data_IF_324625824993
#
_entry.id   IF_324625824993
#
_cell.length_a   1.000
_cell.length_b   1.000
_cell.length_c   1.000
_cell.angle_alpha   90.00
_cell.angle_beta   90.00
_cell.angle_gamma   90.00
#
_symmetry.space_group_name_H-M   'P 1'
#
loop_
_entity.id
_entity.type
_entity.pdbx_description
1 polymer ?
#
# COMPACT_ATOMS: atom_id res chain seq x y z
N UNK A 1 -18.30 6.54 -5.62
CA UNK A 1 -17.09 6.41 -4.99
C UNK A 1 -16.89 5.48 -3.79
N UNK A 2 -18.02 4.86 -4.12
CA UNK A 2 -17.70 3.70 -3.15
C UNK A 2 -17.12 2.73 -3.56
N UNK A 3 -17.24 2.08 -4.76
CA UNK A 3 -16.30 1.25 -5.81
C UNK A 3 -15.04 1.30 -5.91
N UNK A 4 -14.23 2.70 -6.02
CA UNK A 4 -12.96 2.79 -6.05
C UNK A 4 -12.39 2.77 -4.62
N UNK A 5 -12.90 3.06 -3.27
CA UNK A 5 -13.19 2.66 -2.31
C UNK A 5 -12.54 1.00 -1.93
N UNK A 6 -13.46 0.32 -2.42
CA UNK A 6 -12.87 -1.04 -2.38
C UNK A 6 -11.83 -1.54 -3.15
N UNK A 7 -11.66 -1.24 -4.22
CA UNK A 7 -10.47 -1.63 -4.80
C UNK A 7 -9.10 -1.26 -4.54
N UNK A 8 -9.03 -0.38 -3.40
CA UNK A 8 -7.64 0.52 -2.86
C UNK A 8 -7.82 -0.86 -1.33
N UNK A 9 -8.72 -1.33 -0.63
CA UNK A 9 -8.84 -2.07 0.35
C UNK A 9 -8.61 -3.50 -0.14
N UNK A 10 -9.17 -4.07 -1.31
CA UNK A 10 -8.36 -5.14 -1.99
C UNK A 10 -6.84 -4.70 -2.25
N UNK A 11 -6.35 -3.61 -3.09
CA UNK A 11 -4.82 -4.04 -3.17
C UNK A 11 -4.92 -3.76 -1.90
N UNK A 12 -4.94 -3.16 -0.74
CA UNK A 12 -3.73 -3.38 0.79
C UNK A 12 -3.52 -5.03 0.82
N UNK A 13 -4.87 -5.78 0.49
CA UNK A 13 -5.42 -6.67 1.52
C UNK A 13 -4.39 -8.03 0.41
N UNK A 14 -3.95 -7.58 -0.30
CA UNK A 14 -3.36 -8.67 -1.27
C UNK A 14 -1.61 -8.22 -1.04
N UNK A 15 -1.56 -6.60 -0.94
CA UNK A 15 -0.17 -6.59 -0.78
C UNK A 15 0.55 -6.97 0.54
N UNK A 16 -0.55 -6.58 1.66
CA UNK A 16 -0.41 -7.76 3.43
C UNK A 16 0.08 -8.91 2.99
N UNK A 17 -0.79 -10.23 2.35
CA UNK A 17 -1.10 -11.30 1.60
C UNK A 17 0.04 -11.59 1.25
N UNK A 18 0.57 -11.10 0.27
CA UNK A 18 1.93 -11.63 -0.64
C UNK A 18 3.22 -11.08 0.47
N UNK A 19 3.07 -9.79 0.88
CA UNK A 19 4.59 -9.94 1.79
C UNK A 19 4.46 -11.23 3.22
N UNK A 20 3.42 -11.25 3.75
CA UNK A 20 3.09 -12.48 4.46
C UNK A 20 3.04 -13.99 3.46
N UNK A 21 3.02 -14.21 2.97
CA UNK A 21 3.45 -15.55 2.31
C UNK A 21 4.39 -15.64 1.09
N UNK A 22 5.58 -14.07 2.07
CA UNK A 22 7.27 -13.96 1.44
C UNK A 22 8.28 -14.59 2.23
N UNK A 23 8.94 -15.49 1.64
CA UNK A 23 9.83 -16.08 2.57
C UNK A 23 11.55 -15.38 2.17
N UNK A 24 11.45 -14.37 1.51
CA UNK A 24 13.07 -13.94 0.86
C UNK A 24 12.90 -12.35 1.17
N UNK A 25 13.85 -12.38 1.44
CA UNK A 25 14.35 -11.07 1.53
C UNK A 25 14.17 -9.89 0.13
N UNK A 26 14.95 -10.51 -0.65
CA UNK A 26 14.68 -9.70 -1.46
C UNK A 26 12.66 -9.36 -2.55
N UNK A 27 12.27 -10.76 -2.23
CA UNK A 27 10.73 -10.68 -2.49
C UNK A 27 10.01 -9.61 -1.77
N UNK A 28 10.36 -9.57 -0.03
CA UNK A 28 9.70 -8.83 0.67
C UNK A 28 10.11 -7.18 -0.05
N UNK A 29 11.07 -7.11 -0.25
CA UNK A 29 11.62 -5.82 -0.48
C UNK A 29 11.13 -5.50 -2.29
N UNK A 30 10.78 -6.14 -2.52
CA UNK A 30 10.65 -6.03 -4.49
C UNK A 30 8.90 -5.57 -4.34
N UNK A 31 8.31 -6.03 -2.91
CA UNK A 31 6.66 -5.68 -2.66
C UNK A 31 6.73 -4.36 -2.41
N UNK A 32 7.84 -4.37 -1.56
CA UNK A 32 7.79 -2.76 -0.45
C UNK A 32 7.75 -2.17 -1.63
N UNK A 33 8.79 -2.50 -2.78
CA UNK A 33 8.94 -1.03 -4.00
C UNK A 33 7.55 -1.22 -5.16
N UNK A 34 7.19 -2.14 -5.13
CA UNK A 34 5.58 -2.17 -6.08
C UNK A 34 4.95 -1.77 -5.20
N UNK A 35 4.51 -1.95 -3.65
CA UNK A 35 3.54 -0.92 -2.92
C UNK A 35 3.98 0.75 -3.10
N UNK A 36 5.16 0.71 -2.38
CA UNK A 36 4.96 2.47 -2.05
C UNK A 36 6.33 3.16 -2.49
N UNK A 37 6.96 2.55 -3.96
CA UNK A 37 8.21 2.96 -4.35
C UNK A 37 7.47 4.03 -5.44
N UNK A 38 8.70 4.64 -5.85
CA UNK A 38 8.59 5.82 -7.10
C UNK A 38 7.32 5.39 -8.27
N UNK A 39 7.06 4.20 -8.21
CA UNK A 39 6.36 3.70 -9.61
C UNK A 39 5.28 2.54 -8.86
N UNK A 40 5.15 2.44 -7.22
CA UNK A 40 4.55 1.63 -6.51
C UNK A 40 2.38 1.99 -6.85
N UNK A 41 1.75 0.59 -6.57
CA UNK A 41 0.34 0.68 -6.73
C UNK A 41 -0.26 2.21 -6.01
N UNK A 42 0.55 1.93 -4.87
CA UNK A 42 -0.01 3.42 -3.84
C UNK A 42 0.51 5.11 -4.05
N UNK A 43 1.71 5.19 -4.47
CA UNK A 43 2.42 6.00 -4.55
C UNK A 43 1.64 6.62 -5.96
N UNK A 44 1.28 6.07 -7.19
CA UNK A 44 0.33 6.08 -7.91
C UNK A 44 -1.21 6.70 -7.72
N UNK A 45 -1.66 5.94 -6.98
CA UNK A 45 -3.08 6.45 -6.13
C UNK A 45 -3.19 7.91 -5.98
N UNK A 46 -2.18 7.85 -4.57
CA UNK A 46 -1.65 8.90 -3.88
C UNK A 46 -1.94 10.44 -4.98
N UNK A 47 -0.73 9.80 -6.22
CA UNK A 47 -0.88 10.77 -7.30
C UNK A 47 -2.04 11.60 -8.02
N UNK A 48 -2.86 10.35 -8.05
CA UNK A 48 -4.27 10.92 -9.11
C UNK A 48 -5.36 11.48 -8.12
N UNK A 49 -4.84 11.52 -6.68
CA UNK A 49 -5.57 12.34 -5.85
C UNK A 49 -5.63 13.82 -6.04
N UNK A 50 -4.47 14.44 -7.41
CA UNK A 50 -4.28 15.67 -7.51
C UNK A 50 -4.84 16.36 -8.16
N UNK A 51 -6.53 15.60 -9.00
CA UNK A 51 -7.39 15.82 -10.03
C UNK A 51 -8.67 15.50 -8.99
N UNK A 52 -8.63 15.49 -7.70
CA UNK A 52 -9.81 15.67 -6.78
C UNK A 52 -10.38 16.97 -6.40
N UNK A 53 -11.43 17.49 -6.11
CA UNK A 53 -11.84 18.66 -5.42
C UNK A 53 -11.22 18.77 -3.43
N UNK A 54 -10.91 19.70 -2.76
CA UNK A 54 -10.64 19.59 -1.88
C UNK A 54 -11.25 18.56 -0.60
N UNK A 55 -12.28 18.14 -1.04
CA UNK A 55 -13.17 17.67 0.19
C UNK A 55 -13.15 15.85 0.26
N UNK A 56 -13.23 15.73 -1.27
CA UNK A 56 -12.68 14.30 -1.45
C UNK A 56 -11.44 13.76 -1.59
N UNK A 57 -10.22 14.73 -1.47
CA UNK A 57 -9.08 14.47 -1.83
C UNK A 57 -8.95 14.19 -0.26
N UNK A 58 -9.31 15.05 0.38
CA UNK A 58 -9.01 14.95 2.18
C UNK A 58 -9.74 13.46 2.72
N UNK A 59 -10.84 13.23 2.01
CA UNK A 59 -11.22 11.94 2.57
C UNK A 59 -10.08 10.50 1.96
N UNK A 60 -9.74 10.90 0.56
CA UNK A 60 -9.46 9.71 -0.06
C UNK A 60 -7.41 9.92 0.78
N UNK A 61 -7.35 10.87 0.85
CA UNK A 61 -5.83 10.91 0.92
C UNK A 61 -5.57 10.15 2.30
N UNK A 62 -6.73 10.73 2.91
CA UNK A 62 -6.30 9.91 5.08
C UNK A 62 -6.69 8.54 4.49
N UNK A 63 -7.64 7.52 3.92
CA UNK A 63 -7.45 6.16 3.40
C UNK A 63 -5.97 5.74 2.91
N UNK A 64 -6.04 6.34 1.65
CA UNK A 64 -4.35 6.04 0.50
C UNK A 64 -3.21 6.02 2.06
N UNK A 65 -3.78 7.28 3.06
CA UNK A 65 -2.51 7.37 3.95
C UNK A 65 -2.07 6.05 5.00
N UNK A 66 -3.35 6.08 5.36
CA UNK A 66 -4.17 4.71 6.30
C UNK A 66 -3.73 3.47 5.70
N UNK A 67 -4.12 2.89 4.47
CA UNK A 67 -3.29 2.01 3.81
C UNK A 67 -1.79 1.62 3.57
N UNK A 68 -1.12 2.78 2.90
CA UNK A 68 0.28 2.94 2.77
C UNK A 68 0.86 2.20 3.96
N UNK A 69 0.24 2.99 5.48
CA UNK A 69 1.31 2.83 6.97
C UNK A 69 0.80 1.22 7.08
N UNK A 70 -0.65 0.79 6.80
CA UNK A 70 -0.77 -0.44 7.45
C UNK A 70 -0.04 -1.76 6.45
N UNK A 71 0.20 -1.63 5.26
CA UNK A 71 1.08 -2.20 4.26
C UNK A 71 2.20 -1.70 4.69
N UNK A 72 3.00 -0.76 4.71
CA UNK A 72 4.49 -0.22 5.12
C UNK A 72 4.92 -1.35 6.34
N UNK A 73 3.70 -1.15 7.62
CA UNK A 73 4.03 -2.02 8.66
C UNK A 73 3.82 -3.55 8.62
N UNK A 74 3.16 -3.91 7.69
CA UNK A 74 3.17 -5.37 7.46
C UNK A 74 4.26 -6.39 6.79
N UNK A 75 4.62 -5.25 6.08
CA UNK A 75 6.42 -5.72 5.03
C UNK A 75 6.98 -5.45 6.12
N UNK A 76 7.26 -4.68 6.82
CA UNK A 76 8.85 -4.04 7.76
C UNK A 76 8.14 -5.42 9.03
N UNK A 77 7.08 -5.47 9.59
CA UNK A 77 7.13 -6.85 10.02
C UNK A 77 7.57 -7.92 9.41
N UNK A 78 6.71 -8.59 8.24
CA UNK A 78 7.60 -9.82 7.79
C UNK A 78 9.13 -9.84 7.12
N UNK A 79 9.76 -8.82 6.73
CA UNK A 79 11.03 -8.64 7.16
C UNK A 79 12.02 -8.75 7.88
N UNK A 80 11.49 -8.03 9.37
CA UNK A 80 12.02 -8.38 10.93
C UNK A 80 11.93 -10.12 11.11
N UNK A 81 10.77 -10.60 10.87
CA UNK A 81 10.80 -12.10 10.70
C UNK A 81 11.88 -13.06 10.30
N UNK A 82 12.12 -12.41 9.23
CA UNK A 82 12.48 -13.22 8.28
C UNK A 82 13.82 -13.68 8.18
N UNK A 83 14.40 -12.23 9.15
CA UNK A 83 15.86 -11.78 9.38
C UNK A 83 16.69 -12.42 10.63
N UNK A 84 15.66 -13.17 11.39
CA UNK A 84 15.76 -13.79 13.28
C UNK A 84 15.83 -15.13 12.97
#
# INVERSE_FOLDING_TARGET
MVIIMDEWLELKANLIKAAEESSDLEAIEAIRISAVGKKGSITGLMKSLGGLDAESRKEAGQLLNKIKTEVTAAIDSRKVGVGE
#
